data_IF_251844020173
#
_entry.id   IF_251844020173
#
_cell.length_a   1.000
_cell.length_b   1.000
_cell.length_c   1.000
_cell.angle_alpha   90.00
_cell.angle_beta   90.00
_cell.angle_gamma   90.00
#
_symmetry.space_group_name_H-M   'P 1'
#
loop_
_entity.id
_entity.type
_entity.pdbx_description
1 polymer ?
#
# COMPACT_ATOMS: atom_id res chain seq x y z
N UNK A 1 10.13 2.44 -6.96
CA UNK A 1 9.19 3.61 -6.43
C UNK A 1 7.92 2.88 -7.20
N UNK A 2 6.63 2.78 -6.62
CA UNK A 2 5.58 2.13 -7.12
C UNK A 2 4.41 3.14 -7.32
N UNK A 3 3.31 2.96 -7.98
CA UNK A 3 2.10 3.39 -7.87
C UNK A 3 0.97 2.55 -8.23
N UNK A 4 -0.18 2.64 -7.21
CA UNK A 4 -1.45 1.90 -7.34
C UNK A 4 -2.07 3.05 -7.96
N UNK A 5 -2.66 2.65 -9.20
CA UNK A 5 -3.15 2.88 -10.49
C UNK A 5 -4.61 2.70 -9.96
N UNK A 6 -5.16 1.16 -9.88
CA UNK A 6 -5.97 1.43 -9.23
C UNK A 6 -6.54 0.85 -8.19
N UNK A 7 -6.65 1.59 -7.12
CA UNK A 7 -6.28 1.35 -5.50
C UNK A 7 -8.04 0.27 -4.85
N UNK A 8 -9.30 0.63 -6.15
CA UNK A 8 -10.01 -0.23 -5.65
C UNK A 8 -9.60 -1.65 -5.69
N UNK A 9 -9.02 -2.32 -7.07
CA UNK A 9 -8.75 -3.32 -7.32
C UNK A 9 -7.63 -3.96 -6.84
N UNK A 10 -6.77 -3.36 -6.48
CA UNK A 10 -5.83 -3.74 -5.50
C UNK A 10 -5.88 -4.02 -3.95
N UNK A 11 -7.50 -2.99 -3.38
CA UNK A 11 -7.86 -3.69 -2.10
C UNK A 11 -8.85 -5.01 -2.35
N UNK A 12 -9.47 -4.91 -3.23
CA UNK A 12 -10.14 -6.24 -3.57
C UNK A 12 -9.01 -7.79 -3.70
N UNK A 13 -8.62 -7.24 -4.51
CA UNK A 13 -6.91 -8.90 -4.70
C UNK A 13 -6.83 -8.55 -2.95
N UNK A 14 -6.44 -7.48 -2.17
CA UNK A 14 -5.97 -7.81 -1.04
C UNK A 14 -6.52 -8.75 -0.25
N UNK A 15 -7.78 -8.23 -0.23
CA UNK A 15 -9.04 -8.38 0.27
C UNK A 15 -8.98 -10.39 0.18
N UNK A 16 -9.46 -10.85 -0.90
CA UNK A 16 -9.59 -11.99 -1.86
C UNK A 16 -8.00 -13.06 -1.58
N UNK A 17 -7.10 -12.17 -1.39
CA UNK A 17 -5.57 -12.98 -0.85
C UNK A 17 -6.16 -13.16 0.36
N UNK A 18 -6.10 -12.69 1.36
CA UNK A 18 -6.47 -12.68 2.96
C UNK A 18 -7.42 -13.29 3.48
N UNK A 19 -8.81 -13.64 2.39
CA UNK A 19 -9.84 -13.98 2.81
C UNK A 19 -10.55 -12.51 4.21
N UNK A 20 -10.31 -11.65 3.57
CA UNK A 20 -10.97 -10.22 3.94
C UNK A 20 -12.14 -9.45 3.33
N UNK A 21 -13.40 -10.27 3.06
CA UNK A 21 -14.60 -9.78 1.79
C UNK A 21 -14.62 -8.05 2.05
N UNK A 22 -14.60 -7.35 3.27
CA UNK A 22 -14.96 -6.14 3.32
C UNK A 22 -13.48 -5.05 3.20
N UNK A 23 -12.37 -5.61 2.65
CA UNK A 23 -11.44 -4.91 2.32
C UNK A 23 -11.45 -3.77 1.37
N UNK A 24 -10.70 -2.61 2.04
CA UNK A 24 -10.93 -1.72 0.63
C UNK A 24 -9.56 -0.44 0.94
N UNK A 25 -9.34 0.14 0.17
CA UNK A 25 -7.73 0.76 0.01
C UNK A 25 -7.35 1.75 1.62
N UNK A 26 -8.46 2.34 2.01
CA UNK A 26 -8.66 3.04 3.54
C UNK A 26 -7.76 1.86 4.57
N UNK A 27 -8.54 1.13 5.08
CA UNK A 27 -7.81 -0.13 5.30
C UNK A 27 -6.10 -0.98 5.11
N UNK A 28 -6.45 -0.47 3.58
CA UNK A 28 -5.07 -1.36 2.94
C UNK A 28 -4.03 -0.12 3.12
N UNK A 29 -4.31 0.95 3.02
CA UNK A 29 -3.13 2.02 3.10
C UNK A 29 -3.08 1.98 4.35
N UNK A 30 -3.86 2.28 5.43
CA UNK A 30 -3.68 2.04 6.71
C UNK A 30 -2.39 0.98 7.24
N UNK A 31 -2.34 -0.31 6.52
CA UNK A 31 -1.35 -1.21 7.08
C UNK A 31 0.14 -0.95 6.49
N UNK A 32 -0.33 0.00 4.79
CA UNK A 32 1.67 0.61 4.28
C UNK A 32 1.68 1.94 5.44
N UNK A 33 1.15 2.30 5.98
CA UNK A 33 1.65 3.34 6.77
C UNK A 33 2.20 2.69 7.79
N UNK A 34 1.57 1.33 8.60
CA UNK A 34 2.87 0.97 9.25
C UNK A 34 3.91 0.20 9.07
N UNK A 35 4.11 0.02 7.50
CA UNK A 35 5.47 -0.30 7.68
C UNK A 35 6.64 0.80 7.02
N UNK A 36 6.12 2.24 7.31
CA UNK A 36 7.36 3.20 7.48
C UNK A 36 7.83 3.08 8.46
N UNK A 37 7.54 3.16 10.24
CA UNK A 37 8.11 3.11 10.87
C UNK A 37 8.96 1.79 11.31
N UNK A 38 8.87 0.90 10.50
CA UNK A 38 9.21 -0.48 10.03
C UNK A 38 10.44 -0.90 9.26
N UNK A 39 10.46 0.66 8.71
CA UNK A 39 11.53 0.54 7.40
C UNK A 39 11.41 -0.21 6.36
N UNK A 40 10.31 -0.63 6.12
CA UNK A 40 9.86 -1.74 4.66
C UNK A 40 9.66 -0.65 3.69
N UNK A 41 8.53 0.14 3.74
CA UNK A 41 7.73 1.22 2.66
C UNK A 41 8.20 2.65 3.35
N UNK A 42 8.23 3.67 2.20
CA UNK A 42 8.52 4.79 2.73
C UNK A 42 7.74 5.50 1.82
N UNK A 43 7.53 6.72 2.60
CA UNK A 43 6.73 8.20 1.02
C UNK A 43 8.25 8.24 0.08
N UNK A 44 8.16 8.71 -0.89
CA UNK A 44 8.88 9.43 -1.81
C UNK A 44 8.70 10.36 -1.42
N UNK A 45 10.08 11.08 -1.89
CA UNK A 45 10.96 12.26 -1.32
C UNK A 45 9.77 13.54 -1.61
N UNK A 46 9.58 13.42 -2.92
CA UNK A 46 8.34 13.81 -3.34
C UNK A 46 7.00 13.43 -3.31
N UNK A 47 5.88 13.79 -2.18
CA UNK A 47 4.86 13.10 -1.83
C UNK A 47 3.88 13.14 -2.75
N UNK A 48 3.13 11.92 -3.44
CA UNK A 48 2.30 11.78 -4.58
C UNK A 48 0.99 10.59 -3.67
N UNK A 49 0.11 11.08 -4.98
CA UNK A 49 -1.31 10.68 -3.87
C UNK A 49 -1.21 9.16 -4.88
N UNK A 50 -1.40 7.85 -3.99
CA UNK A 50 -1.09 6.47 -4.01
C UNK A 50 0.27 5.97 -4.67
N UNK A 51 0.84 7.14 -4.84
CA UNK A 51 2.47 6.87 -4.70
C UNK A 51 3.50 5.79 -3.61
N UNK A 52 4.44 4.97 -3.50
CA UNK A 52 4.90 4.33 -2.18
C UNK A 52 6.50 3.93 -2.87
N UNK A 53 6.99 3.82 -1.81
CA UNK A 53 8.97 3.25 -2.30
C UNK A 53 8.88 2.44 -1.17
N UNK A 54 9.32 1.25 -1.58
CA UNK A 54 9.98 0.27 -0.79
C UNK A 54 11.48 0.97 -0.57
N UNK A 55 11.87 0.47 0.92
CA UNK A 55 13.10 1.12 1.82
C UNK A 55 14.61 0.13 1.26
N UNK A 56 13.88 -0.75 1.22
CA UNK A 56 15.38 -2.04 0.17
C UNK A 56 14.42 -2.13 -0.68
N UNK A 57 16.01 -3.22 -2.30
CA UNK A 57 15.26 -3.60 -3.25
C UNK A 57 14.62 -5.09 -2.58
N UNK A 58 13.60 -5.40 -3.36
CA UNK A 58 12.87 -6.47 -3.42
C UNK A 58 13.12 -7.63 -4.29
#
# INVERSE_FOLDING_TARGET
>A
IFKIEDSAHVARLWGLRKNRPAMNYDKLSRSIRQYYKKGIIRKPDVSQRLVYQFVHPV
#
